data_IF_576867799162
#
_entry.id   IF_576867799162
#
_cell.length_a   1.000
_cell.length_b   1.000
_cell.length_c   1.000
_cell.angle_alpha   90.00
_cell.angle_beta   90.00
_cell.angle_gamma   90.00
#
_symmetry.space_group_name_H-M   'P 1'
#
loop_
_entity.id
_entity.type
_entity.pdbx_description
1 polymer ?
#
# COMPACT_ATOMS: atom_id res chain seq x y z
N UNK A 1 -42.47 -13.12 53.25
CA UNK A 1 -41.11 -13.41 53.48
C UNK A 1 -41.08 -13.41 51.72
N UNK A 2 -40.65 -12.44 50.83
CA UNK A 2 -39.17 -11.94 50.15
C UNK A 2 -38.46 -13.38 50.04
N UNK A 3 -38.52 -14.08 48.85
CA UNK A 3 -36.94 -13.28 47.88
C UNK A 3 -37.18 -14.13 46.94
N UNK A 4 -36.55 -13.95 45.59
CA UNK A 4 -35.78 -13.25 44.84
C UNK A 4 -35.68 -13.90 43.32
N UNK A 5 -36.42 -13.41 42.28
CA UNK A 5 -36.02 -13.46 41.07
C UNK A 5 -34.28 -12.83 40.92
N UNK A 6 -33.19 -13.77 40.42
CA UNK A 6 -32.08 -12.90 40.14
C UNK A 6 -31.75 -13.28 38.44
N UNK A 7 -31.88 -12.11 37.73
CA UNK A 7 -31.66 -12.13 36.52
C UNK A 7 -29.70 -12.08 36.53
N UNK A 8 -29.49 -12.82 35.70
CA UNK A 8 -27.98 -12.78 35.62
C UNK A 8 -27.66 -12.08 34.27
N UNK A 9 -27.63 -10.87 34.09
CA UNK A 9 -27.16 -10.12 33.05
C UNK A 9 -25.23 -10.08 33.03
N UNK A 10 -24.80 -11.19 32.56
CA UNK A 10 -23.25 -10.88 32.72
C UNK A 10 -22.70 -10.26 31.14
N UNK A 11 -22.72 -8.79 31.32
CA UNK A 11 -21.87 -7.92 30.46
C UNK A 11 -20.64 -8.26 30.43
N UNK A 12 -19.45 -8.76 29.37
CA UNK A 12 -18.50 -8.92 29.93
C UNK A 12 -17.89 -8.94 27.78
N UNK A 13 -17.69 -7.49 27.48
CA UNK A 13 -16.78 -7.47 25.96
C UNK A 13 -15.75 -8.09 26.03
N UNK A 14 -14.83 -8.77 24.97
CA UNK A 14 -13.74 -7.98 23.96
C UNK A 14 -13.41 -8.64 22.85
N UNK A 15 -13.15 -7.65 22.04
CA UNK A 15 -12.48 -7.83 20.32
C UNK A 15 -12.12 -8.86 20.27
N UNK A 16 -12.56 -9.31 19.15
CA UNK A 16 -11.77 -10.49 18.59
C UNK A 16 -12.35 -10.73 17.30
N UNK A 17 -12.80 -9.41 16.57
CA UNK A 17 -13.00 -9.38 14.98
C UNK A 17 -11.70 -10.24 14.35
N UNK A 18 -11.18 -11.22 14.22
CA UNK A 18 -10.08 -12.24 13.76
C UNK A 18 -11.26 -12.12 11.87
N UNK A 19 -10.29 -11.35 11.45
CA UNK A 19 -10.04 -11.33 10.01
C UNK A 19 -11.03 -12.60 9.48
N UNK A 20 -11.89 -11.75 8.84
CA UNK A 20 -13.01 -11.92 7.22
C UNK A 20 -11.20 -12.55 6.81
N UNK A 21 -10.43 -13.34 6.14
CA UNK A 21 -9.91 -13.46 5.15
C UNK A 21 -10.33 -12.62 3.95
N UNK A 22 -9.83 -11.38 3.45
CA UNK A 22 -9.82 -10.25 2.81
C UNK A 22 -9.73 -11.52 1.39
N UNK A 23 -9.68 -11.64 0.29
CA UNK A 23 -9.32 -12.08 -0.41
C UNK A 23 -7.43 -11.38 -0.95
N UNK A 24 -6.68 -11.98 -0.96
CA UNK A 24 -5.01 -11.18 -0.89
C UNK A 24 -5.09 -10.09 -1.34
N UNK A 25 -5.44 -8.77 -1.21
CA UNK A 25 -5.59 -8.17 -1.59
C UNK A 25 -3.89 -7.12 -1.20
N UNK A 26 -2.90 -7.77 -2.11
CA UNK A 26 -1.37 -7.47 -1.81
C UNK A 26 -1.39 -5.59 -1.63
N UNK A 27 -1.07 -5.76 -0.51
CA UNK A 27 -0.49 -4.40 0.11
C UNK A 27 0.99 -4.18 0.92
N UNK A 28 1.31 -3.37 1.54
CA UNK A 28 2.69 -2.98 2.02
C UNK A 28 1.90 -2.18 3.56
N UNK A 29 2.68 -2.39 4.52
CA UNK A 29 2.90 -1.36 5.68
C UNK A 29 3.85 0.24 5.52
N UNK A 30 3.37 0.61 5.32
CA UNK A 30 4.13 2.75 5.40
C UNK A 30 3.83 2.94 6.49
N UNK A 31 4.64 3.43 7.51
CA UNK A 31 4.76 4.11 8.84
C UNK A 31 3.24 3.89 9.57
N UNK A 32 3.06 2.65 9.90
CA UNK A 32 1.91 1.91 9.95
C UNK A 32 0.46 2.01 9.59
N UNK A 33 0.71 2.46 8.20
CA UNK A 33 -0.69 2.37 7.09
C UNK A 33 -0.76 1.40 6.04
N UNK A 34 -1.56 0.74 6.02
CA UNK A 34 -1.50 -0.51 4.77
C UNK A 34 -2.10 0.56 3.64
N UNK A 35 -0.77 0.23 2.63
CA UNK A 35 -0.70 0.67 1.25
C UNK A 35 -2.10 0.03 0.57
N UNK A 36 -2.85 -0.61 -0.37
CA UNK A 36 -3.20 -1.52 -1.38
C UNK A 36 -2.58 -1.37 -2.41
N UNK A 37 -2.02 -2.19 -3.12
CA UNK A 37 -0.87 -2.29 -4.22
C UNK A 37 -2.33 -3.07 -5.57
N UNK A 38 -2.32 -2.39 -6.17
CA UNK A 38 -3.05 -2.90 -7.28
C UNK A 38 -1.74 -2.68 -8.93
N UNK A 39 -2.00 -4.11 -9.29
CA UNK A 39 -1.64 -4.41 -11.08
C UNK A 39 -2.57 -4.26 -11.66
N UNK A 40 -2.19 -3.49 -12.81
CA UNK A 40 -2.77 -3.79 -14.02
C UNK A 40 -1.89 -3.88 -15.00
N UNK A 41 -2.22 -5.19 -15.99
CA UNK A 41 -1.60 -5.34 -17.06
C UNK A 41 -1.99 -4.35 -18.33
N UNK A 42 -1.30 -3.56 -18.81
CA UNK A 42 -1.94 -2.90 -20.32
C UNK A 42 -0.64 -2.81 -21.66
N UNK A 43 -1.34 -3.67 -22.07
CA UNK A 43 -0.78 -4.08 -23.52
C UNK A 43 0.56 -4.67 -23.42
N UNK A 44 1.61 -3.96 -23.53
CA UNK A 44 3.00 -4.99 -22.90
C UNK A 44 4.11 -4.11 -21.52
N UNK A 45 3.08 -3.55 -21.11
CA UNK A 45 3.54 -2.88 -19.62
C UNK A 45 2.59 -3.16 -18.69
N UNK A 46 3.45 -3.43 -17.57
CA UNK A 46 3.05 -3.75 -15.96
C UNK A 46 2.67 -2.20 -15.40
N UNK A 47 1.46 -1.84 -15.27
CA UNK A 47 1.79 -0.97 -13.82
C UNK A 47 1.00 -1.47 -13.06
N UNK A 48 2.49 -0.81 -12.00
CA UNK A 48 1.83 -1.29 -10.39
C UNK A 48 1.28 -0.40 -9.40
N UNK A 49 0.45 0.08 -9.14
CA UNK A 49 0.09 1.48 -8.21
C UNK A 49 0.23 0.95 -6.79
N UNK A 50 1.07 1.76 -6.33
CA UNK A 50 1.16 1.40 -4.40
C UNK A 50 0.00 2.86 -4.11
N UNK A 51 -1.26 2.43 -3.16
CA UNK A 51 -1.66 3.28 -2.21
C UNK A 51 -3.00 3.85 -3.00
N UNK A 52 -3.45 4.60 -2.71
CA UNK A 52 -4.78 5.25 -3.22
C UNK A 52 -4.38 6.31 -3.50
N UNK A 53 -4.89 7.00 -4.66
CA UNK A 53 -4.64 7.99 -5.22
C UNK A 53 -5.30 9.44 -4.11
N UNK A 54 -5.44 9.84 -2.96
CA UNK A 54 -5.65 10.97 -2.44
C UNK A 54 -4.71 11.70 -2.50
N UNK A 55 -4.77 13.28 -2.41
CA UNK A 55 -4.54 14.20 -2.70
C UNK A 55 -2.83 14.46 -2.42
N UNK A 56 -2.07 13.75 -2.21
CA UNK A 56 -0.84 13.61 -2.05
C UNK A 56 -0.26 13.73 -3.64
N UNK A 57 1.46 14.21 -3.59
CA UNK A 57 1.86 13.67 -5.19
C UNK A 57 1.98 12.16 -5.57
N UNK A 58 2.20 11.78 -6.51
CA UNK A 58 2.32 10.61 -6.80
C UNK A 58 3.45 10.63 -7.98
N UNK A 59 4.73 10.21 -7.70
CA UNK A 59 5.72 9.95 -8.68
C UNK A 59 5.42 8.55 -9.58
N UNK A 60 5.63 8.40 -10.85
CA UNK A 60 5.88 7.27 -11.31
C UNK A 60 7.38 6.92 -11.62
N UNK A 61 7.41 5.81 -11.21
CA UNK A 61 9.20 5.31 -11.81
C UNK A 61 8.52 4.14 -13.09
N UNK A 62 9.98 4.12 -14.22
CA UNK A 62 9.90 2.89 -15.05
C UNK A 62 10.93 2.17 -15.14
N UNK A 63 10.72 1.10 -14.88
CA UNK A 63 12.06 -0.08 -15.18
C UNK A 63 11.29 -1.44 -15.88
N UNK A 64 11.86 -1.19 -17.01
CA UNK A 64 11.87 -2.05 -17.68
C UNK A 64 10.25 -2.32 -18.68
N UNK A 65 9.72 -3.07 -18.30
CA UNK A 65 7.95 -3.38 -18.72
C UNK A 65 7.28 -2.80 -17.89
N UNK A 66 7.38 -2.51 -16.43
CA UNK A 66 6.84 -2.15 -15.60
C UNK A 66 6.50 -0.35 -15.02
N UNK A 67 5.68 -0.56 -15.27
CA UNK A 67 5.53 1.33 -14.85
C UNK A 67 5.03 1.54 -12.98
N UNK A 68 5.60 2.11 -12.27
CA UNK A 68 5.24 2.35 -10.86
C UNK A 68 4.91 3.42 -10.65
N UNK A 69 3.15 3.69 -10.38
CA UNK A 69 2.86 4.71 -9.69
C UNK A 69 2.96 4.61 -7.91
N UNK A 70 4.04 5.48 -7.21
CA UNK A 70 4.08 5.70 -6.15
C UNK A 70 3.68 6.89 -5.32
N UNK A 71 3.64 7.39 -4.14
CA UNK A 71 3.58 8.59 -2.96
C UNK A 71 4.70 8.90 -3.30
N UNK A 72 4.92 10.11 -3.30
CA UNK A 72 6.39 10.78 -3.30
C UNK A 72 7.21 10.34 -1.87
N UNK A 73 6.51 10.26 -1.11
CA UNK A 73 6.86 10.23 0.42
C UNK A 73 7.44 8.84 0.41
N UNK A 74 7.14 8.12 -0.57
CA UNK A 74 8.10 6.48 -0.30
C UNK A 74 8.75 6.38 -0.93
N UNK A 75 10.02 6.02 0.14
CA UNK A 75 11.40 5.58 -0.11
C UNK A 75 11.47 4.02 -1.07
N UNK A 76 12.57 3.92 -1.53
CA UNK A 76 13.04 2.77 -2.32
C UNK A 76 12.61 1.96 -1.82
N UNK A 77 12.92 1.39 -0.87
CA UNK A 77 13.05 0.14 0.00
C UNK A 77 11.36 -0.41 0.29
N UNK A 78 10.33 0.48 0.41
CA UNK A 78 8.77 0.23 0.25
C UNK A 78 8.37 0.46 -0.92
N UNK A 79 8.74 0.65 -2.17
CA UNK A 79 8.36 0.45 -3.68
C UNK A 79 9.23 -1.17 -3.65
N UNK A 80 9.90 -1.16 -3.59
CA UNK A 80 10.95 -2.74 -3.75
C UNK A 80 9.94 -3.30 -3.25
N UNK A 81 9.52 -3.55 -1.92
CA UNK A 81 8.74 -4.04 -1.04
C UNK A 81 7.18 -4.47 -1.77
N UNK A 82 6.85 -3.58 -1.87
CA UNK A 82 5.62 -3.85 -3.04
C UNK A 82 5.60 -4.39 -4.50
N UNK A 83 6.82 -4.37 -5.22
CA UNK A 83 7.64 -5.10 -6.21
C UNK A 83 7.39 -6.76 -6.26
N UNK A 84 8.10 -6.71 -4.88
CA UNK A 84 8.61 -7.84 -4.03
C UNK A 84 7.33 -8.86 -4.14
N UNK A 85 6.28 -8.01 -3.34
CA UNK A 85 4.97 -8.58 -2.87
C UNK A 85 3.91 -8.94 -4.23
N UNK A 86 4.11 -8.21 -4.96
CA UNK A 86 3.39 -8.59 -6.60
C UNK A 86 4.04 -9.28 -7.68
N UNK A 87 4.95 -10.15 -6.77
CA UNK A 87 5.90 -11.34 -7.39
C UNK A 87 6.65 -10.57 -9.11
N UNK A 88 6.61 -9.28 -9.02
CA UNK A 88 7.58 -8.97 -10.17
C UNK A 88 8.70 -9.01 -9.92
N UNK A 89 10.02 -9.77 -10.38
CA UNK A 89 10.80 -9.88 -10.42
C UNK A 89 12.36 -9.08 -11.03
N UNK A 90 11.25 -7.77 -11.15
CA UNK A 90 12.30 -6.52 -11.34
C UNK A 90 12.35 -5.64 -10.03
N UNK A 91 13.35 -5.05 -10.02
CA UNK A 91 13.83 -3.72 -9.25
C UNK A 91 13.84 -2.56 -9.16
N UNK A 92 13.75 -1.69 -8.57
CA UNK A 92 14.05 -0.31 -8.76
C UNK A 92 15.43 -0.18 -8.66
N UNK A 93 16.52 0.43 -8.99
CA UNK A 93 17.85 0.54 -9.07
C UNK A 93 17.54 2.63 -8.68
N UNK A 94 18.26 2.41 -6.87
CA UNK A 94 18.72 3.64 -6.64
C UNK A 94 19.07 4.97 -7.74
N UNK A 95 19.38 4.97 -8.59
CA UNK A 95 19.43 5.77 -9.49
C UNK A 95 18.77 5.87 -10.31
N UNK A 96 17.83 4.67 -10.78
CA UNK A 96 16.77 5.21 -11.66
C UNK A 96 15.57 5.71 -10.80
N UNK A 97 15.61 5.48 -9.30
CA UNK A 97 14.69 6.48 -8.00
C UNK A 97 15.03 8.03 -8.45
N UNK A 98 16.48 7.89 -7.62
CA UNK A 98 16.94 9.35 -7.71
C UNK A 98 16.71 10.13 -8.97
N UNK A 99 17.11 9.76 -10.31
CA UNK A 99 16.60 10.52 -11.35
C UNK A 99 15.14 10.85 -11.80
N UNK A 100 14.22 9.94 -11.27
CA UNK A 100 12.75 10.27 -11.26
C UNK A 100 12.36 11.04 -10.09
N UNK A 101 12.87 10.95 -9.18
CA UNK A 101 12.43 11.98 -8.16
C UNK A 101 13.32 13.57 -8.21
N UNK A 102 14.23 13.68 -8.91
CA UNK A 102 15.20 14.98 -9.24
C UNK A 102 14.17 15.64 -10.05
N UNK A 103 13.56 14.71 -11.51
CA UNK A 103 13.16 15.48 -12.38
C UNK A 103 11.65 15.70 -11.92
N UNK A 104 11.11 15.19 -10.94
CA UNK A 104 9.65 15.56 -10.25
C UNK A 104 9.70 17.29 -9.59
N UNK A 105 10.88 16.93 -8.59
CA UNK A 105 11.04 18.57 -8.24
C UNK A 105 11.21 19.50 -9.16
N UNK A 106 12.17 19.32 -10.06
CA UNK A 106 12.27 19.87 -11.33
C UNK A 106 11.40 20.82 -11.94
N UNK A 107 10.05 20.00 -12.32
CA UNK A 107 8.99 19.95 -12.73
C UNK A 107 7.83 21.08 -11.99
N UNK A 108 8.24 20.81 -10.89
CA UNK A 108 7.27 21.19 -9.31
C UNK A 108 7.76 22.72 -9.34
N UNK A 109 8.62 23.31 -9.53
CA UNK A 109 9.96 24.66 -9.47
C UNK A 109 9.74 25.51 -10.86
N UNK A 110 8.43 25.26 -11.94
CA UNK A 110 8.37 25.92 -13.29
C UNK A 110 7.06 26.42 -12.77
#
# INVERSE_FOLDING_TARGET
MKLKTILITALLAVSSTSALAAPSAKSIEVQGQQLPIYTKAEHNLIKVKIGEQTKLPYTSYRVENVQIIAPAYLSLAEINQALHQVQLNTELSQTAYLATQYNYDADREK
#
